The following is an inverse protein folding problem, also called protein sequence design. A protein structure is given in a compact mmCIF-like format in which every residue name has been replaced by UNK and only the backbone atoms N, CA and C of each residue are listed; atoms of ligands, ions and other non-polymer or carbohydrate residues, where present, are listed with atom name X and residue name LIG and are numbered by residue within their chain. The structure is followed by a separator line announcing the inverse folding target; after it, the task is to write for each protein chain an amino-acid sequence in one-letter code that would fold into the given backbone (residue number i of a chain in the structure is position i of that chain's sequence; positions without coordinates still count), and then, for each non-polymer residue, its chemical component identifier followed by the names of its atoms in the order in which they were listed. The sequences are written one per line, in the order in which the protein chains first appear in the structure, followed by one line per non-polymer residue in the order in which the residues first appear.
data_IF_315307489870
#
_entry.id   IF_315307489870
#
_cell.length_a   1.000
_cell.length_b   1.000
_cell.length_c   1.000
_cell.angle_alpha   90.00
_cell.angle_beta   90.00
_cell.angle_gamma   90.00
#
_symmetry.space_group_name_H-M   'P 1'
#
loop_
_entity.id
_entity.type
_entity.pdbx_description
1 polymer ?
#
# COMPACT_ATOMS: atom_id res chain seq x y z
N UNK A 1 -28.33 -17.67 32.94
CA UNK A 1 -27.73 -16.87 31.87
C UNK A 1 -26.34 -17.26 31.50
N UNK A 2 -26.43 -17.74 30.33
CA UNK A 2 -25.69 -18.72 29.10
C UNK A 2 -24.64 -17.28 28.63
N UNK A 3 -23.94 -17.46 28.90
CA UNK A 3 -22.69 -16.23 28.62
C UNK A 3 -22.51 -16.40 27.03
N UNK A 4 -22.91 -15.57 26.20
CA UNK A 4 -22.64 -15.15 24.67
C UNK A 4 -21.65 -14.88 24.60
N UNK A 5 -20.74 -15.87 24.57
CA UNK A 5 -19.43 -15.59 23.75
C UNK A 5 -19.60 -15.27 22.27
N UNK A 6 -19.25 -13.63 22.20
CA UNK A 6 -18.85 -13.17 20.88
C UNK A 6 -17.89 -13.43 20.31
N UNK A 7 -17.61 -15.00 19.86
CA UNK A 7 -16.42 -15.07 18.61
C UNK A 7 -16.67 -14.40 17.32
N UNK A 8 -15.84 -13.10 17.68
CA UNK A 8 -15.39 -11.89 16.72
C UNK A 8 -14.40 -12.84 15.61
N UNK A 9 -14.83 -12.96 14.37
CA UNK A 9 -13.56 -13.33 13.42
C UNK A 9 -12.09 -12.66 13.20
N UNK A 10 -11.88 -12.65 13.63
CA UNK A 10 -10.61 -11.86 13.64
C UNK A 10 -9.77 -11.99 12.10
N UNK A 11 -10.38 -12.33 11.39
CA UNK A 11 -9.96 -12.30 9.73
C UNK A 11 -8.71 -11.11 9.82
N UNK A 12 -7.20 -11.71 9.83
CA UNK A 12 -6.10 -10.69 9.93
C UNK A 12 -6.87 -9.89 8.95
N UNK A 13 -6.38 -8.76 8.62
CA UNK A 13 -6.78 -7.66 7.86
C UNK A 13 -5.94 -7.64 6.88
N UNK A 14 -5.93 -8.12 5.38
CA UNK A 14 -5.03 -8.48 4.37
C UNK A 14 -4.40 -6.66 4.59
N UNK A 15 -2.84 -6.66 4.28
CA UNK A 15 -2.44 -5.38 4.16
C UNK A 15 -2.84 -4.78 2.93
N UNK A 16 -2.80 -3.55 2.90
CA UNK A 16 -3.37 -2.06 1.90
C UNK A 16 -2.18 -2.52 0.97
N UNK A 17 -2.80 -3.20 -0.70
CA UNK A 17 -1.45 -3.05 -1.54
C UNK A 17 -1.57 -1.46 -2.25
N UNK A 18 -0.47 -1.24 -2.56
CA UNK A 18 0.10 0.06 -3.25
C UNK A 18 1.15 -0.71 -4.47
N UNK A 19 0.83 -0.30 -5.35
CA UNK A 19 1.15 -0.49 -6.80
C UNK A 19 2.65 0.70 -6.72
N UNK A 20 3.54 0.34 -7.35
CA UNK A 20 4.06 1.23 -7.41
C UNK A 20 4.84 0.54 -9.20
N UNK A 21 4.72 1.78 -10.43
CA UNK A 21 4.83 1.25 -11.72
C UNK A 21 6.15 2.12 -12.18
N UNK A 22 6.89 2.29 -12.85
CA UNK A 22 7.70 3.60 -13.62
C UNK A 22 7.13 5.12 -13.55
N UNK A 23 5.93 5.05 -13.82
CA UNK A 23 5.33 6.24 -14.69
C UNK A 23 4.14 6.29 -13.37
N UNK A 24 3.81 5.85 -12.46
CA UNK A 24 1.99 6.00 -11.91
C UNK A 24 2.26 5.00 -10.11
N UNK A 25 1.71 5.84 -9.46
CA UNK A 25 1.19 5.04 -8.44
C UNK A 25 0.08 4.54 -8.52
N UNK A 26 -0.37 3.73 -7.83
CA UNK A 26 -1.88 2.59 -7.95
C UNK A 26 -2.40 2.56 -6.63
N UNK A 27 -3.44 2.59 -6.06
CA UNK A 27 -4.11 1.98 -4.78
C UNK A 27 -5.61 1.28 -5.40
N UNK A 28 -5.84 0.17 -5.43
CA UNK A 28 -7.15 -0.08 -6.01
C UNK A 28 -7.75 0.33 -7.19
N UNK A 29 -8.46 1.14 -7.62
CA UNK A 29 -9.11 2.29 -8.58
C UNK A 29 -8.22 3.48 -9.07
N UNK A 30 -7.32 3.85 -7.79
CA UNK A 30 -7.07 5.23 -8.00
C UNK A 30 -5.68 5.39 -8.50
N UNK A 31 -5.10 5.76 -9.26
CA UNK A 31 -4.26 6.05 -10.07
C UNK A 31 -3.52 7.76 -10.17
N UNK A 32 -1.70 7.84 -9.98
CA UNK A 32 -1.30 8.96 -10.21
C UNK A 32 -0.41 8.95 -10.14
N UNK A 33 0.32 9.86 -10.52
CA UNK A 33 2.30 9.93 -11.17
C UNK A 33 2.83 10.83 -10.03
N UNK A 34 1.73 11.20 -9.12
CA UNK A 34 2.36 11.75 -7.76
C UNK A 34 1.78 11.07 -6.62
N UNK A 35 2.92 10.30 -5.73
CA UNK A 35 2.65 10.04 -4.67
C UNK A 35 1.54 10.64 -3.87
N UNK A 36 1.54 11.81 -3.41
CA UNK A 36 0.67 12.21 -2.42
C UNK A 36 -0.92 11.90 -2.85
N UNK A 37 -1.55 11.64 -3.72
CA UNK A 37 -3.06 11.24 -4.10
C UNK A 37 -2.70 9.65 -3.38
N UNK A 38 -2.18 8.95 -3.38
CA UNK A 38 -2.13 7.53 -3.05
C UNK A 38 -1.77 7.44 -1.77
N UNK A 39 -1.13 8.25 -1.18
CA UNK A 39 -0.74 8.75 0.25
C UNK A 39 -1.07 9.09 0.90
N UNK A 40 -2.41 10.36 0.65
CA UNK A 40 -3.37 10.46 1.11
C UNK A 40 -4.65 9.57 1.48
N UNK A 41 -5.05 8.62 0.23
CA UNK A 41 -6.06 7.43 0.53
C UNK A 41 -5.65 6.56 1.48
N UNK A 42 -3.79 6.03 1.68
CA UNK A 42 -3.28 5.14 2.44
C UNK A 42 -4.10 5.67 3.73
N UNK A 43 -3.78 7.01 4.35
CA UNK A 43 -3.61 7.52 5.24
C UNK A 43 -5.70 7.65 5.74
N UNK A 44 -6.19 7.65 4.68
CA UNK A 44 -7.70 8.02 4.57
C UNK A 44 -8.37 6.71 5.04
N UNK A 45 -7.70 5.27 4.71
CA UNK A 45 -7.78 3.96 4.76
C UNK A 45 -7.40 3.61 6.22
N UNK A 46 -6.88 4.21 6.58
CA UNK A 46 -5.86 3.96 8.23
C UNK A 46 -5.80 2.43 8.48
N UNK A 47 -4.45 1.67 7.41
CA UNK A 47 -4.93 0.25 7.83
C UNK A 47 -3.22 0.35 8.22
N UNK A 48 -3.82 -1.26 9.37
CA UNK A 48 -2.94 -2.15 10.42
C UNK A 48 -1.51 -2.48 9.27
N UNK A 49 -1.10 -1.93 7.94
CA UNK A 49 -0.21 -2.52 7.06
C UNK A 49 -0.46 -2.31 5.64
N UNK A 50 1.09 -2.28 5.05
CA UNK A 50 1.22 -1.36 3.89
C UNK A 50 1.72 -2.69 2.83
N UNK A 51 1.38 -2.73 1.87
CA UNK A 51 2.57 -3.87 0.70
C UNK A 51 2.67 -2.96 0.19
N UNK A 52 3.53 -2.73 -0.15
CA UNK A 52 4.02 -2.15 -1.65
C UNK A 52 4.52 -2.90 -2.86
N UNK A 53 4.05 -2.96 -3.72
CA UNK A 53 4.36 -3.79 -4.96
C UNK A 53 5.44 -3.12 -5.97
N UNK A 54 6.33 -3.30 -6.61
CA UNK A 54 6.89 -2.58 -7.09
C UNK A 54 7.40 -3.17 -8.42
N UNK A 55 7.22 -2.35 -9.79
CA UNK A 55 8.00 -3.22 -10.82
C UNK A 55 9.48 -3.32 -10.08
N UNK A 56 10.22 -4.34 -11.21
CA UNK A 56 11.47 -4.16 -10.83
C UNK A 56 12.45 -2.69 -11.84
N UNK A 57 12.04 -2.69 -12.82
CA UNK A 57 12.35 -0.96 -13.78
C UNK A 57 11.81 -0.08 -12.69
N UNK A 58 10.96 -0.03 -11.35
CA UNK A 58 10.51 1.50 -10.85
C UNK A 58 11.76 1.96 -10.07
N UNK A 59 12.48 3.36 -10.43
CA UNK A 59 13.39 3.53 -9.59
C UNK A 59 13.17 3.45 -8.36
N UNK A 60 14.24 3.49 -7.66
CA UNK A 60 13.98 3.47 -6.22
C UNK A 60 13.44 4.38 -5.63
N UNK A 61 13.54 5.87 -5.95
CA UNK A 61 13.53 7.24 -5.74
C UNK A 61 12.21 7.26 -5.84
N UNK A 62 11.24 6.34 -6.37
CA UNK A 62 9.99 6.51 -6.00
C UNK A 62 9.25 5.81 -5.52
N UNK A 63 9.91 5.22 -4.67
CA UNK A 63 9.54 3.84 -3.80
C UNK A 63 9.51 5.11 -2.68
N UNK A 64 11.22 5.25 -2.33
CA UNK A 64 11.33 6.20 -1.60
C UNK A 64 10.46 7.56 -0.86
N UNK A 65 10.22 7.96 -2.29
CA UNK A 65 9.35 9.23 -2.03
C UNK A 65 8.22 9.13 -1.66
N UNK A 66 7.50 7.49 -1.78
CA UNK A 66 6.27 7.14 -1.57
C UNK A 66 6.32 6.26 0.19
N UNK A 67 7.29 5.88 0.45
CA UNK A 67 7.63 5.84 1.87
C UNK A 67 7.63 7.24 2.88
N UNK A 68 8.45 7.91 2.42
CA UNK A 68 8.32 9.37 3.47
C UNK A 68 7.33 10.17 2.96
N UNK A 69 6.51 10.23 2.49
CA UNK A 69 5.20 11.10 2.45
C UNK A 69 4.12 10.23 3.27
N UNK A 70 4.05 8.91 3.21
CA UNK A 70 3.54 7.93 4.39
C UNK A 70 4.01 7.99 5.62
N UNK A 71 5.33 8.10 5.52
CA UNK A 71 5.64 8.23 6.98
C UNK A 71 5.42 9.55 7.81
N UNK A 72 5.50 10.48 6.99
CA UNK A 72 5.17 12.06 7.60
C UNK A 72 3.91 11.87 8.19
N UNK A 73 2.37 10.86 7.77
CA UNK A 73 1.56 11.44 7.69
C UNK A 73 0.30 10.17 8.74
N UNK A 74 1.46 8.83 8.29
CA UNK A 74 0.34 7.75 9.04
C UNK A 74 2.06 6.72 9.29
N UNK A 75 1.61 6.23 10.85
CA UNK A 75 2.48 5.16 11.24
C UNK A 75 2.34 4.03 11.11
N UNK A 76 2.65 3.65 9.85
CA UNK A 76 2.39 1.54 9.90
C UNK A 76 3.29 0.56 9.07
N UNK A 77 3.22 -0.50 9.30
CA UNK A 77 4.70 -1.07 8.93
C UNK A 77 3.88 -1.21 7.48
N UNK A 78 5.72 -0.94 7.06
CA UNK A 78 5.82 -1.05 5.44
C UNK A 78 6.30 -2.57 4.79
N UNK A 79 5.87 -3.33 3.57
CA UNK A 79 6.64 -4.49 3.36
C UNK A 79 6.43 -4.09 1.79
N UNK A 80 8.24 -4.74 0.91
CA UNK A 80 8.10 -4.38 -0.38
C UNK A 80 8.19 -5.42 -0.62
N UNK A 81 7.45 -5.37 -2.01
CA UNK A 81 8.19 -6.58 -2.77
C UNK A 81 7.85 -6.82 -4.24
N UNK A 82 8.74 -6.93 -4.93
CA UNK A 82 8.73 -7.06 -6.14
C UNK A 82 7.62 -7.52 -7.13
N UNK A 83 6.61 -7.26 -7.92
CA UNK A 83 5.91 -7.61 -9.15
C UNK A 83 6.46 -8.18 -10.52
N UNK A 84 6.08 -8.75 -11.30
CA UNK A 84 6.02 -8.51 -12.96
C UNK A 84 4.56 -8.48 -13.56
N UNK A 85 3.27 -8.48 -13.24
CA UNK A 85 2.21 -7.99 -13.78
C UNK A 85 1.79 -6.80 -13.61
N UNK A 86 1.51 -6.29 -14.88
CA UNK A 86 1.24 -5.19 -15.37
C UNK A 86 2.80 -4.48 -15.47
N UNK A 87 3.68 -4.93 -15.13
CA UNK A 87 4.73 -4.13 -15.46
C UNK A 87 5.20 -3.79 -16.78
N UNK A 88 6.03 -2.80 -17.12
CA UNK A 88 6.39 -2.52 -18.54
C UNK A 88 7.59 -3.73 -18.83
N UNK A 89 7.34 -4.24 -20.20
CA UNK A 89 9.01 -5.47 -20.43
C UNK A 89 10.27 -4.32 -20.21
N UNK A 90 10.92 -5.13 -19.41
CA UNK A 90 12.45 -4.05 -19.32
C UNK A 90 13.32 -4.13 -20.28
#
# INVERSE_FOLDING_TARGET
MIPVALVGCFAAAEPTKVHIFPNLYQLGDIKSELATHVVDEVVRLKPSGVLIMACRATRPEKIIQFERELQARHEVKLTLTLMDEGCPSA
#
